data_IF_864471576835
#
_entry.id   IF_864471576835
#
_cell.length_a   1.000
_cell.length_b   1.000
_cell.length_c   1.000
_cell.angle_alpha   90.00
_cell.angle_beta   90.00
_cell.angle_gamma   90.00
#
_symmetry.space_group_name_H-M   'P 1'
#
loop_
_entity.id
_entity.type
_entity.pdbx_description
1 polymer ?
#
# COMPACT_ATOMS: atom_id res chain seq x y z
N UNK A 1 -18.39 -2.37 -3.79
CA UNK A 1 -16.64 -0.88 -4.60
C UNK A 1 -16.69 -1.58 -5.58
N UNK A 2 -17.17 -0.84 -6.98
CA UNK A 2 -16.78 -1.11 -8.40
C UNK A 2 -15.54 -1.24 -8.53
N UNK A 3 -14.78 -1.71 -9.55
CA UNK A 3 -13.91 -1.49 -10.27
C UNK A 3 -13.21 0.54 -10.84
N UNK A 4 -12.51 0.80 -10.39
CA UNK A 4 -12.42 2.17 -10.63
C UNK A 4 -12.87 3.00 -9.52
N UNK A 5 -13.69 2.64 -8.40
CA UNK A 5 -13.77 3.41 -7.65
C UNK A 5 -12.96 3.69 -6.73
N UNK A 6 -12.56 4.76 -6.16
CA UNK A 6 -11.60 5.51 -4.72
C UNK A 6 -11.71 5.60 -3.53
N UNK A 7 -11.12 5.09 -3.25
CA UNK A 7 -11.23 4.74 -1.28
C UNK A 7 -9.87 5.74 -0.79
N UNK A 8 -9.92 5.81 0.45
CA UNK A 8 -9.34 6.53 1.22
C UNK A 8 -7.94 5.75 1.80
N UNK A 9 -6.92 5.70 1.44
CA UNK A 9 -5.47 5.08 2.18
C UNK A 9 -5.09 5.81 3.58
N UNK A 10 -5.02 4.99 4.29
CA UNK A 10 -4.97 5.57 5.64
C UNK A 10 -3.42 5.09 6.24
N UNK A 11 -2.70 5.78 6.19
CA UNK A 11 -1.29 5.18 7.18
C UNK A 11 -1.11 5.52 8.41
N UNK A 12 -1.08 4.54 8.99
CA UNK A 12 -0.84 4.72 11.09
C UNK A 12 -2.18 5.02 11.47
N UNK A 13 -3.30 5.10 10.78
CA UNK A 13 -4.80 5.61 11.50
C UNK A 13 -4.67 6.50 12.23
N UNK A 14 -5.39 6.71 13.07
CA UNK A 14 -5.90 8.46 13.39
C UNK A 14 -6.89 9.20 12.68
N UNK A 15 -7.69 8.86 11.79
CA UNK A 15 -8.35 9.44 10.74
C UNK A 15 -9.85 9.62 11.64
N UNK A 16 -10.42 10.64 11.63
CA UNK A 16 -12.04 11.09 11.82
C UNK A 16 -12.59 11.19 11.00
N UNK A 17 -13.61 11.21 10.48
CA UNK A 17 -14.47 11.24 9.17
C UNK A 17 -15.99 11.53 9.72
N UNK A 18 -16.82 12.39 9.20
CA UNK A 18 -18.21 12.72 9.50
C UNK A 18 -18.67 13.03 8.34
N UNK A 19 -20.32 11.83 7.64
CA UNK A 19 -20.38 12.41 6.45
C UNK A 19 -21.63 13.28 6.59
N UNK A 20 -22.04 13.95 5.55
CA UNK A 20 -23.01 14.75 5.74
C UNK A 20 -24.02 13.99 5.07
N UNK A 21 -24.49 13.05 4.86
CA UNK A 21 -25.67 12.10 4.38
C UNK A 21 -25.41 10.59 4.67
N UNK A 22 -26.29 9.32 4.35
CA UNK A 22 -25.99 8.46 5.04
C UNK A 22 -25.44 7.91 3.83
N UNK A 23 -24.57 6.68 4.41
CA UNK A 23 -23.63 6.13 3.74
C UNK A 23 -23.51 4.76 4.35
N UNK A 24 -22.86 3.73 3.71
CA UNK A 24 -22.04 2.37 3.19
C UNK A 24 -20.66 2.56 3.57
N UNK A 25 -20.08 2.10 4.21
CA UNK A 25 -18.62 1.83 4.19
C UNK A 25 -18.37 0.13 4.64
N UNK A 26 -16.62 0.28 4.15
CA UNK A 26 -16.17 -0.72 4.49
C UNK A 26 -14.42 -0.46 4.98
N UNK A 27 -14.17 -0.42 5.88
CA UNK A 27 -12.49 -0.51 6.25
C UNK A 27 -12.07 -1.75 6.02
N UNK A 28 -11.10 -1.52 5.53
CA UNK A 28 -9.99 -3.34 4.97
C UNK A 28 -8.64 -3.17 5.26
N UNK A 29 -7.75 -3.95 5.27
CA UNK A 29 -6.15 -3.40 5.36
C UNK A 29 -5.77 -4.07 7.15
N UNK A 30 -4.78 -3.38 6.78
CA UNK A 30 -3.95 -3.27 8.56
C UNK A 30 -4.77 -2.94 9.74
N UNK A 31 -5.16 -4.08 10.62
CA UNK A 31 -5.99 -4.60 11.46
C UNK A 31 -5.99 -2.96 12.73
N UNK A 32 -6.84 -2.12 12.44
CA UNK A 32 -7.28 -0.99 13.37
C UNK A 32 -8.48 -0.96 13.95
N UNK A 33 -8.42 -0.11 15.40
CA UNK A 33 -9.60 -0.19 16.06
C UNK A 33 -10.82 0.96 15.10
N UNK A 34 -11.84 0.49 15.13
CA UNK A 34 -13.03 0.88 14.56
C UNK A 34 -14.20 1.58 15.17
N UNK A 35 -14.87 2.88 15.40
CA UNK A 35 -15.64 3.17 15.97
C UNK A 35 -16.91 4.25 15.49
N UNK A 36 -17.74 3.89 16.04
CA UNK A 36 -18.78 4.90 14.97
C UNK A 36 -19.42 5.23 16.24
N UNK A 37 -19.52 6.80 16.47
CA UNK A 37 -19.59 7.23 17.60
C UNK A 37 -19.35 6.67 19.23
N UNK A 38 -18.40 6.86 19.22
CA UNK A 38 -17.58 5.77 20.28
C UNK A 38 -17.49 4.34 20.23
N UNK A 39 -18.86 3.50 19.99
CA UNK A 39 -19.09 2.62 19.67
C UNK A 39 -18.09 1.45 18.59
N UNK A 40 -17.69 0.54 19.49
CA UNK A 40 -16.68 -0.41 18.47
C UNK A 40 -17.92 -0.98 17.38
N UNK A 41 -17.14 -1.26 16.36
CA UNK A 41 -17.72 -2.14 15.09
C UNK A 41 -16.72 -2.94 14.59
N UNK A 42 -17.11 -3.82 14.05
CA UNK A 42 -16.23 -5.06 13.15
C UNK A 42 -15.15 -4.16 12.00
N UNK A 43 -14.37 -4.31 11.98
CA UNK A 43 -13.06 -4.10 10.04
C UNK A 43 -14.05 -5.09 9.37
N UNK A 44 -13.72 -5.00 8.19
CA UNK A 44 -13.96 -5.77 7.07
C UNK A 44 -15.83 -6.40 6.90
N UNK A 45 -16.53 -5.64 6.89
CA UNK A 45 -17.79 -5.51 7.58
C UNK A 45 -18.33 -4.18 6.77
N UNK A 46 -19.53 -4.51 6.45
CA UNK A 46 -20.43 -3.18 5.76
C UNK A 46 -20.83 -2.89 6.92
N UNK A 47 -20.66 -1.26 6.87
CA UNK A 47 -21.04 -0.26 8.37
C UNK A 47 -22.04 0.99 7.78
N UNK A 48 -22.84 0.78 8.50
CA UNK A 48 -23.83 2.17 7.77
C UNK A 48 -23.48 3.34 8.90
N UNK A 49 -23.14 4.39 8.57
CA UNK A 49 -22.82 5.46 8.94
C UNK A 49 -23.83 6.67 8.45
N UNK A 50 -24.92 7.22 9.15
CA UNK A 50 -25.83 8.09 9.33
C UNK A 50 -24.70 9.27 9.07
N UNK A 51 -25.71 10.21 8.81
CA UNK A 51 -25.38 12.07 8.32
C UNK A 51 -25.24 12.55 10.17
N UNK A 52 -24.40 13.03 10.34
CA UNK A 52 -23.47 13.56 11.23
C UNK A 52 -22.67 12.94 12.47
N UNK A 53 -23.30 11.21 11.81
CA UNK A 53 -21.78 10.36 13.32
C UNK A 53 -21.03 10.52 12.93
N UNK A 54 -20.13 10.11 13.66
CA UNK A 54 -18.11 10.07 13.74
C UNK A 54 -17.83 8.72 13.77
N UNK A 55 -17.01 8.84 12.15
CA UNK A 55 -16.48 7.18 12.51
C UNK A 55 -15.02 7.72 13.02
N UNK A 56 -14.14 6.98 13.46
CA UNK A 56 -13.19 6.62 13.76
C UNK A 56 -12.47 5.27 13.97
N UNK A 57 -11.24 5.75 12.91
CA UNK A 57 -10.30 4.73 12.44
C UNK A 57 -8.97 4.43 13.31
N UNK A 58 -8.84 4.09 14.43
CA UNK A 58 -7.71 4.03 15.03
C UNK A 58 -6.37 3.61 14.79
N UNK A 59 -4.90 3.98 15.46
CA UNK A 59 -4.02 3.46 14.94
C UNK A 59 -3.93 1.90 14.63
N UNK A 60 -3.38 1.36 13.86
CA UNK A 60 -3.25 -0.62 13.39
C UNK A 60 -2.29 -0.85 14.51
N UNK A 61 -2.82 -2.24 15.15
CA UNK A 61 -1.96 -3.20 15.76
C UNK A 61 -0.66 -3.98 14.80
N UNK A 62 -1.29 -3.85 13.79
CA UNK A 62 0.15 -4.46 13.29
C UNK A 62 -0.20 -3.85 11.33
N UNK A 63 0.99 -3.94 10.84
CA UNK A 63 0.52 -3.39 9.80
C UNK A 63 1.04 -1.94 9.32
N UNK A 64 0.41 -0.76 8.09
CA UNK A 64 0.93 0.05 8.13
C UNK A 64 -0.61 0.85 7.33
N UNK A 65 -0.87 0.35 6.44
CA UNK A 65 -2.26 1.03 5.78
C UNK A 65 -3.40 0.08 5.67
N UNK A 66 -4.62 0.95 6.37
CA UNK A 66 -5.87 0.64 6.35
C UNK A 66 -6.45 1.58 4.96
N UNK A 67 -7.55 1.20 4.56
CA UNK A 67 -8.20 1.40 3.60
C UNK A 67 -9.95 1.90 3.49
N UNK A 68 -10.39 3.21 3.32
CA UNK A 68 -12.02 3.22 3.89
C UNK A 68 -11.96 3.05 2.52
N UNK A 69 -13.16 2.46 2.13
CA UNK A 69 -14.50 2.18 0.86
C UNK A 69 -15.67 2.51 1.86
N UNK A 70 -16.13 3.68 0.57
CA UNK A 70 -17.59 4.24 0.40
C UNK A 70 -18.74 3.26 -0.90
N UNK A 71 -19.77 3.43 -0.22
CA UNK A 71 -20.69 3.34 -1.55
C UNK A 71 -20.68 3.94 -2.16
N UNK A 72 -20.18 3.81 -3.39
CA UNK A 72 -19.81 4.78 -4.75
C UNK A 72 -18.61 5.39 -4.94
N UNK A 73 -17.82 4.86 -3.79
CA UNK A 73 -16.34 5.18 -3.96
C UNK A 73 -16.48 7.18 -3.32
N UNK A 74 -15.01 7.32 -3.52
CA UNK A 74 -14.80 8.87 -3.27
C UNK A 74 -15.15 9.82 -4.49
N UNK A 75 -15.99 10.66 -5.00
CA UNK A 75 -15.83 11.69 -6.51
C UNK A 75 -14.88 12.34 -7.03
N UNK A 76 -13.49 12.17 -6.94
CA UNK A 76 -12.28 12.64 -7.27
C UNK A 76 -12.43 12.56 -8.69
N UNK A 77 -12.12 13.96 -9.48
CA UNK A 77 -11.79 13.55 -10.73
C UNK A 77 -10.44 12.54 -11.16
N UNK A 78 -11.04 11.52 -12.35
CA UNK A 78 -9.24 10.91 -12.64
C UNK A 78 -8.96 11.61 -13.56
N UNK A 79 -7.53 11.49 -13.25
CA UNK A 79 -6.60 11.96 -14.22
C UNK A 79 -5.55 10.30 -14.86
N UNK A 80 -5.73 10.31 -15.72
CA UNK A 80 -4.72 8.92 -16.75
C UNK A 80 -5.72 7.95 -16.65
N UNK A 81 -7.08 7.88 -16.28
CA UNK A 81 -7.99 6.91 -16.22
C UNK A 81 -8.03 6.33 -14.61
N UNK A 82 -7.34 7.12 -13.61
CA UNK A 82 -6.99 6.81 -12.32
C UNK A 82 -7.41 7.96 -11.76
N UNK A 83 -8.22 7.78 -10.29
CA UNK A 83 -8.69 8.53 -9.45
C UNK A 83 -7.35 8.33 -7.87
N UNK A 84 -6.06 7.65 -8.26
CA UNK A 84 -4.95 7.76 -7.51
C UNK A 84 -4.36 9.24 -7.06
N UNK A 85 -4.09 9.40 -5.84
CA UNK A 85 -3.03 10.41 -5.72
C UNK A 85 -1.79 9.93 -6.07
N UNK A 86 -0.64 11.21 -6.72
CA UNK A 86 0.26 10.90 -6.51
C UNK A 86 0.51 12.33 -6.30
N UNK A 87 1.07 12.36 -4.46
CA UNK A 87 1.59 13.88 -4.23
C UNK A 87 2.77 14.56 -4.56
N UNK A 88 3.99 13.72 -4.74
CA UNK A 88 5.33 13.94 -5.65
C UNK A 88 4.71 14.91 -6.92
N UNK A 89 4.11 14.86 -7.86
CA UNK A 89 4.00 14.90 -8.97
C UNK A 89 2.45 16.25 -8.41
N UNK A 90 1.94 16.15 -7.83
CA UNK A 90 1.09 17.47 -7.42
C UNK A 90 -0.36 16.88 -8.54
N UNK A 91 -0.50 15.55 -8.47
CA UNK A 91 -1.67 14.59 -9.29
C UNK A 91 -2.51 13.83 -8.46
N UNK A 92 -4.12 13.88 -9.11
CA UNK A 92 -5.16 12.86 -8.45
C UNK A 92 -5.59 13.43 -7.84
N UNK A 93 -6.40 12.40 -6.94
CA UNK A 93 -7.29 12.91 -5.42
C UNK A 93 -8.51 14.05 -5.38
N UNK A 94 -8.17 14.90 -4.31
CA UNK A 94 -8.80 16.11 -4.21
C UNK A 94 -8.16 16.96 -4.64
N UNK A 95 -7.11 17.30 -4.34
CA UNK A 95 -6.23 18.39 -5.09
C UNK A 95 -4.75 18.39 -4.66
N UNK A 96 -4.48 16.47 -5.67
CA UNK A 96 -2.88 16.26 -5.88
C UNK A 96 -1.90 16.10 -4.48
N UNK A 97 -2.61 16.40 -3.39
CA UNK A 97 -1.90 15.89 -2.34
C UNK A 97 -2.54 15.12 -1.45
N UNK A 98 -1.83 14.63 -0.20
CA UNK A 98 -2.47 14.09 1.45
C UNK A 98 -3.68 14.83 1.53
N UNK A 99 -4.49 14.40 2.07
CA UNK A 99 -5.54 15.02 2.38
C UNK A 99 -5.39 15.65 4.19
N UNK A 100 -5.72 17.05 4.26
CA UNK A 100 -5.33 17.50 5.69
C UNK A 100 -6.67 17.53 6.67
N UNK A 101 -6.66 17.96 7.62
CA UNK A 101 -7.86 18.32 8.68
C UNK A 101 -8.73 19.16 8.36
N UNK A 102 -10.50 18.38 8.13
CA UNK A 102 -11.04 19.81 7.84
C UNK A 102 -11.33 19.53 5.84
N UNK A 103 -10.62 18.37 5.46
CA UNK A 103 -10.64 18.31 3.93
C UNK A 103 -12.07 17.76 3.77
N UNK A 104 -12.85 17.98 2.87
CA UNK A 104 -14.45 17.46 2.48
C UNK A 104 -14.51 16.48 1.56
N UNK A 105 -13.91 15.28 1.23
CA UNK A 105 -14.02 14.46 0.03
C UNK A 105 -16.17 14.40 -0.21
N UNK A 106 -16.10 14.67 -1.65
CA UNK A 106 -17.35 14.17 -2.44
C UNK A 106 -17.37 13.13 -2.80
N UNK A 107 -18.17 12.59 -2.06
CA UNK A 107 -19.03 10.93 -2.32
C UNK A 107 -19.94 10.77 -3.92
N UNK A 108 -18.94 9.49 -4.41
CA UNK A 108 -20.11 9.30 -5.45
C UNK A 108 -21.19 8.71 -5.26
N UNK A 109 -22.21 8.53 -6.48
CA UNK A 109 -23.58 8.02 -6.12
C UNK A 109 -23.44 6.65 -5.91
N UNK A 110 -23.18 6.46 -4.57
CA UNK A 110 -23.83 4.92 -3.84
C UNK A 110 -25.21 4.65 -4.17
N UNK A 111 -25.50 3.01 -4.55
CA UNK A 111 -26.74 2.66 -3.63
C UNK A 111 -26.58 2.34 -2.18
N UNK A 112 -27.62 2.44 -1.45
CA UNK A 112 -27.39 2.10 -0.17
C UNK A 112 -27.22 0.94 0.00
N UNK A 113 -26.67 0.40 0.97
CA UNK A 113 -26.35 -1.02 0.93
C UNK A 113 -27.40 -1.93 0.91
N UNK A 114 -27.13 -3.18 -0.12
CA UNK A 114 -27.99 -4.03 0.13
C UNK A 114 -27.59 -5.22 1.36
N UNK A 115 -28.82 -5.56 2.37
CA UNK A 115 -28.76 -5.86 3.60
C UNK A 115 -27.61 -7.01 3.25
N UNK A 116 -26.75 -6.92 3.57
CA UNK A 116 -25.26 -8.29 3.68
C UNK A 116 -25.64 -8.53 4.94
N UNK A 117 -25.95 -9.90 5.21
CA UNK A 117 -25.91 -10.91 6.52
C UNK A 117 -24.15 -10.88 6.63
N UNK A 118 -23.78 -10.01 7.12
CA UNK A 118 -22.07 -10.09 7.68
C UNK A 118 -21.42 -10.15 6.90
N UNK A 119 -21.38 -10.86 5.31
CA UNK A 119 -20.57 -11.44 4.83
C UNK A 119 -18.98 -11.41 4.52
N UNK A 120 -18.11 -11.57 5.51
CA UNK A 120 -16.42 -11.40 5.35
C UNK A 120 -16.25 -11.07 3.98
N UNK A 121 -15.97 -10.32 3.19
CA UNK A 121 -15.44 -10.72 1.76
C UNK A 121 -14.60 -11.48 1.15
N UNK A 122 -14.29 -12.37 1.93
CA UNK A 122 -13.46 -13.60 1.41
C UNK A 122 -11.66 -12.32 1.94
N UNK A 123 -11.69 -11.52 1.74
CA UNK A 123 -10.13 -10.94 2.41
C UNK A 123 -9.06 -11.94 3.21
N UNK A 124 -8.00 -12.36 2.63
CA UNK A 124 -7.50 -13.23 3.27
C UNK A 124 -6.64 -12.45 4.54
N UNK A 125 -6.69 -13.02 5.58
CA UNK A 125 -5.62 -12.08 6.99
C UNK A 125 -4.75 -12.58 6.14
N UNK A 126 -3.68 -11.50 6.30
CA UNK A 126 -2.37 -11.86 6.00
C UNK A 126 -2.08 -12.11 7.29
N UNK A 127 -1.31 -13.65 7.14
CA UNK A 127 -0.34 -13.66 9.01
C UNK A 127 0.95 -12.84 8.58
N UNK A 128 0.65 -12.13 9.56
CA UNK A 128 2.29 -11.72 10.14
C UNK A 128 3.07 -12.46 10.56
N UNK A 129 3.95 -12.88 10.28
CA UNK A 129 5.31 -13.53 10.36
C UNK A 129 6.35 -12.74 10.92
N UNK A 130 7.17 -13.07 12.23
CA UNK A 130 8.50 -12.06 12.11
C UNK A 130 9.55 -12.63 11.40
N UNK A 131 9.35 -13.17 10.59
CA UNK A 131 10.15 -13.21 9.36
C UNK A 131 9.31 -13.89 7.95
N UNK A 132 9.57 -13.27 7.04
CA UNK A 132 9.26 -13.25 5.89
C UNK A 132 9.57 -14.08 5.09
N UNK A 133 9.59 -15.03 4.20
CA UNK A 133 9.68 -15.62 2.89
C UNK A 133 9.33 -14.73 1.76
N UNK A 134 9.74 -14.25 0.90
CA UNK A 134 9.73 -13.38 -0.33
C UNK A 134 10.00 -14.24 -1.74
N UNK A 135 9.39 -14.48 -2.32
CA UNK A 135 9.34 -14.76 -3.42
C UNK A 135 9.34 -14.20 -4.52
N UNK A 136 10.34 -14.19 -5.39
CA UNK A 136 10.49 -13.76 -6.76
C UNK A 136 10.82 -13.82 -8.00
N UNK A 137 10.60 -13.37 -9.29
CA UNK A 137 11.10 -13.86 -10.43
C UNK A 137 12.62 -13.61 -10.75
N UNK A 138 13.73 -14.14 -11.40
CA UNK A 138 14.52 -13.68 -11.61
C UNK A 138 14.66 -12.67 -12.88
N UNK A 139 15.88 -11.29 -12.81
CA UNK A 139 15.56 -10.56 -14.23
C UNK A 139 16.43 -10.87 -14.57
N UNK A 140 16.68 -10.05 -15.98
CA UNK A 140 17.83 -10.57 -16.89
C UNK A 140 19.31 -10.03 -16.40
N UNK A 141 19.79 -9.65 -15.49
CA UNK A 141 20.60 -9.40 -15.14
C UNK A 141 21.17 -10.22 -13.98
N UNK A 142 20.27 -10.97 -13.39
CA UNK A 142 20.23 -12.31 -12.62
C UNK A 142 21.36 -13.10 -12.67
N UNK A 143 21.72 -13.23 -13.74
CA UNK A 143 22.44 -14.31 -14.85
C UNK A 143 24.40 -13.38 -14.70
N UNK A 144 23.90 -12.16 -14.77
CA UNK A 144 24.99 -11.80 -14.90
C UNK A 144 26.00 -11.00 -13.59
N UNK A 145 25.48 -11.54 -12.55
CA UNK A 145 25.77 -11.06 -10.87
C UNK A 145 26.47 -12.50 -10.29
N UNK A 146 27.64 -11.99 -9.41
CA UNK A 146 28.28 -13.20 -9.31
C UNK A 146 27.52 -14.03 -7.83
N UNK A 147 27.29 -15.71 -8.42
CA UNK A 147 26.85 -17.06 -7.91
C UNK A 147 26.42 -16.31 -6.77
N UNK A 148 27.86 -15.88 -5.51
CA UNK A 148 27.95 -15.85 -4.55
C UNK A 148 26.97 -14.90 -3.59
N UNK A 149 27.10 -13.88 -4.59
CA UNK A 149 25.94 -13.09 -4.35
C UNK A 149 24.32 -13.52 -4.43
N UNK A 150 24.04 -13.99 -5.41
CA UNK A 150 22.61 -14.42 -5.69
C UNK A 150 22.39 -15.45 -4.57
N UNK A 151 23.17 -16.31 -4.06
CA UNK A 151 23.37 -17.26 -2.88
C UNK A 151 23.06 -16.31 -1.28
N UNK A 152 23.87 -15.39 -1.64
CA UNK A 152 23.60 -14.53 -0.34
C UNK A 152 22.18 -14.07 -0.56
N UNK A 153 21.47 -13.08 -1.17
CA UNK A 153 20.27 -12.59 -1.58
C UNK A 153 19.54 -13.46 -1.30
N UNK A 154 19.59 -14.58 -1.69
CA UNK A 154 18.22 -16.31 -1.46
C UNK A 154 18.19 -16.32 0.25
N UNK A 155 19.73 -16.28 0.67
CA UNK A 155 20.22 -17.15 2.29
C UNK A 155 20.39 -16.01 3.54
N UNK A 156 20.45 -15.21 3.35
CA UNK A 156 20.83 -14.02 4.02
C UNK A 156 19.57 -13.84 4.68
N UNK A 157 19.24 -12.95 5.99
CA UNK A 157 18.10 -12.34 6.27
C UNK A 157 18.54 -10.96 6.33
N UNK A 158 17.49 -10.26 6.44
CA UNK A 158 17.93 -8.65 5.94
C UNK A 158 16.66 -8.14 6.77
N UNK A 159 16.59 -6.91 7.39
CA UNK A 159 15.28 -6.29 7.91
C UNK A 159 15.45 -4.97 7.16
N UNK A 160 13.49 -4.57 7.42
CA UNK A 160 13.17 -3.56 7.22
C UNK A 160 13.71 -2.04 7.75
N UNK A 161 14.10 -1.39 7.27
CA UNK A 161 14.74 -0.03 7.78
C UNK A 161 13.14 0.88 8.21
N UNK A 162 13.89 1.72 8.62
CA UNK A 162 12.81 3.05 9.26
C UNK A 162 13.07 3.97 7.62
N UNK A 163 13.41 3.47 6.33
CA UNK A 163 13.03 4.20 4.96
C UNK A 163 12.62 3.22 4.47
N UNK A 164 11.21 3.17 4.79
CA UNK A 164 10.36 2.23 4.03
C UNK A 164 9.35 3.37 3.94
N UNK A 165 8.69 3.35 2.40
CA UNK A 165 7.63 4.10 2.14
C UNK A 165 7.08 3.64 0.34
N UNK A 166 6.31 4.32 0.35
CA UNK A 166 5.52 3.92 -0.89
C UNK A 166 6.09 3.87 -2.19
N UNK A 167 7.02 4.52 -2.19
CA UNK A 167 8.45 4.22 -3.30
C UNK A 167 9.52 3.36 -3.25
N UNK A 168 9.58 2.43 -2.40
CA UNK A 168 10.47 1.57 -1.98
C UNK A 168 10.81 1.28 -0.27
N UNK A 169 11.34 0.38 0.33
CA UNK A 169 11.94 -0.33 1.33
C UNK A 169 13.20 -0.40 1.19
N UNK A 170 13.86 0.03 2.05
CA UNK A 170 15.43 -0.40 2.28
C UNK A 170 15.18 -1.42 3.08
N UNK A 171 15.90 -2.37 2.95
CA UNK A 171 16.45 -3.39 3.76
C UNK A 171 18.16 -3.12 4.23
N UNK A 172 17.97 -3.70 5.01
CA UNK A 172 19.54 -3.52 6.06
C UNK A 172 20.22 -5.15 6.41
N UNK A 173 21.29 -5.83 6.36
CA UNK A 173 21.44 -6.32 6.05
C UNK A 173 23.23 -7.02 5.69
N UNK A 174 23.46 -7.94 5.55
CA UNK A 174 25.05 -8.23 4.93
C UNK A 174 25.31 -7.88 3.70
N UNK A 175 25.88 -6.77 3.55
CA UNK A 175 25.93 -5.76 2.15
C UNK A 175 26.38 -6.59 0.84
N UNK A 176 25.16 -6.59 -0.29
CA UNK A 176 25.68 -7.36 -1.66
C UNK A 176 25.86 -6.69 -2.54
N UNK A 177 27.38 -6.93 -2.65
CA UNK A 177 28.39 -5.65 -3.28
C UNK A 177 28.16 -6.44 -4.69
N UNK A 178 27.72 -5.81 -5.95
CA UNK A 178 27.57 -5.88 -6.91
C UNK A 178 28.71 -6.02 -7.57
N UNK A 179 29.50 -4.77 -7.65
CA UNK A 179 30.97 -4.60 -8.27
C UNK A 179 30.66 -3.40 -9.09
N UNK A 180 29.09 -3.17 -9.13
CA UNK A 180 28.57 -2.20 -10.27
C UNK A 180 27.93 -0.85 -9.69
N UNK A 181 28.75 0.33 -9.90
CA UNK A 181 28.30 1.31 -9.34
C UNK A 181 26.87 2.24 -9.55
N UNK A 182 26.72 1.91 -11.24
CA UNK A 182 25.57 2.16 -12.04
C UNK A 182 25.44 1.59 -13.73
N UNK A 183 24.49 1.45 -13.54
CA UNK A 183 23.97 0.72 -15.08
C UNK A 183 23.11 2.25 -15.87
N UNK A 184 23.08 1.79 -17.06
CA UNK A 184 22.25 2.65 -18.13
C UNK A 184 20.70 2.51 -17.44
N UNK A 185 20.17 3.67 -16.85
CA UNK A 185 18.61 3.30 -16.72
C UNK A 185 17.89 2.75 -17.47
N UNK A 186 17.05 1.73 -16.98
CA UNK A 186 16.19 0.76 -17.55
C UNK A 186 15.10 0.93 -16.64
N UNK A 187 13.85 0.72 -17.33
CA UNK A 187 12.48 0.71 -16.70
C UNK A 187 12.49 -0.50 -15.65
N UNK A 188 11.69 0.05 -14.31
CA UNK A 188 11.56 -0.25 -13.07
C UNK A 188 10.31 -1.18 -12.92
N UNK A 189 9.87 -2.04 -12.56
CA UNK A 189 8.46 -2.99 -11.62
C UNK A 189 8.11 -2.50 -10.50
N UNK A 190 7.13 -2.68 -10.27
CA UNK A 190 6.24 -3.01 -8.45
C UNK A 190 7.19 -4.47 -8.29
N UNK A 191 7.97 -4.58 -6.94
CA UNK A 191 8.73 -5.49 -6.38
C UNK A 191 10.23 -5.60 -7.15
N UNK A 192 10.36 -4.52 -7.86
CA UNK A 192 11.99 -5.29 -8.26
C UNK A 192 13.03 -4.61 -7.15
N UNK A 193 14.10 -5.54 -6.92
CA UNK A 193 14.97 -5.37 -6.14
C UNK A 193 16.14 -4.67 -6.76
N UNK A 194 16.29 -3.41 -6.50
CA UNK A 194 17.69 -2.93 -6.33
C UNK A 194 18.90 -2.85 -5.30
N UNK A 195 19.81 -3.43 -6.09
CA UNK A 195 21.16 -3.51 -5.02
C UNK A 195 21.75 -2.08 -5.33
N UNK A 196 21.97 -0.96 -4.93
CA UNK A 196 22.90 0.18 -4.61
C UNK A 196 24.13 -0.14 -4.72
N UNK A 197 24.87 1.06 -4.82
CA UNK A 197 26.62 0.46 -4.47
C UNK A 197 26.48 -0.02 -2.72
N UNK A 198 25.76 0.87 -1.92
CA UNK A 198 25.94 -0.12 -0.33
C UNK A 198 25.85 -0.83 -0.30
N UNK A 199 25.12 -1.65 -1.07
CA UNK A 199 25.01 -3.50 -0.96
C UNK A 199 23.77 -3.09 -0.53
N UNK A 200 22.85 -2.42 0.07
CA UNK A 200 21.79 -2.60 0.89
C UNK A 200 20.61 -2.75 -0.02
N UNK A 201 19.82 -4.01 -0.23
CA UNK A 201 18.82 -3.80 -1.22
C UNK A 201 17.74 -3.20 -0.62
N UNK A 202 16.88 -2.48 -1.86
CA UNK A 202 15.77 -1.65 -2.06
C UNK A 202 14.29 -2.77 -2.96
N UNK A 203 13.69 -2.94 -2.23
CA UNK A 203 12.46 -3.25 -3.02
C UNK A 203 11.45 -2.47 -3.35
N UNK A 204 11.32 -2.42 -4.58
CA UNK A 204 10.44 -0.88 -4.98
C UNK A 204 8.94 -1.38 -4.91
N UNK A 205 7.95 -0.28 -4.42
CA UNK A 205 7.04 -0.26 -4.02
C UNK A 205 6.02 0.56 -5.36
N UNK A 206 4.78 0.98 -4.78
CA UNK A 206 3.60 1.78 -5.85
C UNK A 206 4.22 3.00 -6.55
N UNK A 207 4.50 3.92 -5.76
CA UNK A 207 5.25 4.78 -5.95
C UNK A 207 6.55 5.20 -6.61
N UNK A 208 7.24 3.78 -6.94
CA UNK A 208 8.78 3.85 -7.29
C UNK A 208 8.49 4.57 -8.48
N UNK A 209 10.04 5.09 -8.87
CA UNK A 209 10.32 5.76 -10.06
C UNK A 209 10.23 4.91 -11.29
N UNK A 210 10.24 5.36 -12.70
CA UNK A 210 9.74 4.15 -13.78
C UNK A 210 11.04 3.47 -13.74
N UNK A 211 11.78 4.36 -14.11
CA UNK A 211 13.65 4.28 -14.32
C UNK A 211 14.65 4.09 -13.17
N UNK A 212 15.47 3.30 -13.28
CA UNK A 212 16.71 3.06 -12.23
C UNK A 212 17.98 2.58 -12.93
N UNK A 213 18.66 3.08 -12.44
CA UNK A 213 20.28 3.24 -12.73
C UNK A 213 21.15 1.61 -11.96
N UNK A 214 20.54 0.97 -10.86
CA UNK A 214 21.11 0.23 -10.09
C UNK A 214 20.84 -1.56 -10.51
N UNK A 215 22.41 -2.46 -10.34
CA UNK A 215 21.42 -3.90 -10.42
C UNK A 215 20.55 -4.25 -10.31
N UNK A 216 19.37 -5.21 -10.60
CA UNK A 216 18.10 -5.62 -10.35
C UNK A 216 18.12 -7.16 -10.50
N UNK A 217 18.29 -7.80 -9.59
CA UNK A 217 19.05 -9.26 -9.72
C UNK A 217 17.29 -10.08 -10.36
N UNK A 218 16.19 -9.39 -9.61
CA UNK A 218 14.97 -9.74 -9.93
C UNK A 218 13.70 -9.27 -9.52
N UNK A 219 12.16 -9.51 -9.35
CA UNK A 219 11.25 -8.37 -8.53
C UNK A 219 10.71 -9.57 -8.05
N UNK A 220 10.20 -9.23 -6.61
CA UNK A 220 8.87 -10.18 -5.89
C UNK A 220 7.95 -10.25 -6.43
N UNK A 221 7.09 -10.96 -6.17
CA UNK A 221 5.87 -11.22 -6.91
C UNK A 221 4.63 -9.97 -6.46
N UNK A 222 3.64 -10.10 -7.12
CA UNK A 222 2.72 -9.10 -6.46
C UNK A 222 2.29 -9.61 -4.99
N UNK A 223 1.75 -10.73 -4.97
CA UNK A 223 1.07 -10.95 -4.22
C UNK A 223 2.10 -11.50 -2.85
N UNK A 224 3.32 -10.91 -2.66
CA UNK A 224 4.35 -10.86 -1.52
C UNK A 224 4.54 -9.59 -1.26
N UNK A 225 4.77 -8.97 -2.25
CA UNK A 225 4.96 -7.60 -1.87
C UNK A 225 3.80 -6.70 -0.90
N UNK A 226 2.43 -6.96 -1.03
CA UNK A 226 1.37 -6.99 0.11
C UNK A 226 1.84 -7.31 1.04
N UNK A 227 2.76 -7.72 1.55
CA UNK A 227 3.03 -8.38 2.65
C UNK A 227 4.12 -7.51 3.43
N UNK A 228 4.72 -6.56 2.53
CA UNK A 228 6.04 -5.81 2.65
C UNK A 228 5.60 -4.64 3.68
#
# INVERSE_FOLDING_TARGET
HCAGEAAIEIAYGNVRATPSHDCALVVTGAPAMLLIDNESVPMRSIQTLSAGQTLTIGPPSEGIYSYLHVSGGFDTQPIFNSRSTSPREGIGGLHGSYLRDQDTVPLGDGAPPIDNDGADPGLCSIEQRAVLTLRYVPGYQYDELAPALIQRLNGDHFEVTSKANRMGITLNGPPLKTGVESLLSEATCQGAIQIPPNGNPIVLMKDRQTMGGYPIPGAVIESDCVRL
#
